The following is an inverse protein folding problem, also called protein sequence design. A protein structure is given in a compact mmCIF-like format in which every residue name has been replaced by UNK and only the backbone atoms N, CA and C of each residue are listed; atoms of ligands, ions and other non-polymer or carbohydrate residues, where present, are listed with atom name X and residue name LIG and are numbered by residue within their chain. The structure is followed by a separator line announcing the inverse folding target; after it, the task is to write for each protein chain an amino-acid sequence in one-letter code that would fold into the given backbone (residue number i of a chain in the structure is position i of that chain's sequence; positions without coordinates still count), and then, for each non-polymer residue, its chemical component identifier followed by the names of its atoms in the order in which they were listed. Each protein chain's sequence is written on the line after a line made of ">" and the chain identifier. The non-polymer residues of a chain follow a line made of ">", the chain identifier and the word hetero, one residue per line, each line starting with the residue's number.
data_IF_031981649208
#
_entry.id   IF_031981649208
#
_cell.length_a   1.000
_cell.length_b   1.000
_cell.length_c   1.000
_cell.angle_alpha   90.00
_cell.angle_beta   90.00
_cell.angle_gamma   90.00
#
_symmetry.space_group_name_H-M   'P 1'
#
loop_
_entity.id
_entity.type
_entity.pdbx_description
1 polymer ?
#
# COMPACT_ATOMS: atom_id res chain seq x y z
N UNK A 1 16.40 -7.94 71.93
CA UNK A 1 15.51 -8.34 70.96
C UNK A 1 14.37 -9.16 71.64
N UNK A 2 13.47 -8.71 71.15
CA UNK A 2 11.97 -9.36 72.17
C UNK A 2 11.28 -10.57 71.62
N UNK A 3 11.43 -11.41 71.74
CA UNK A 3 10.33 -12.96 71.06
C UNK A 3 9.08 -12.67 72.03
N UNK A 4 7.98 -13.02 71.10
CA UNK A 4 6.67 -13.22 71.32
C UNK A 4 6.72 -14.58 71.32
N UNK A 5 6.66 -15.74 72.27
CA UNK A 5 6.35 -16.74 72.26
C UNK A 5 4.89 -17.29 72.50
N UNK A 6 4.15 -18.58 72.05
CA UNK A 6 3.40 -19.35 72.56
C UNK A 6 3.37 -20.08 73.63
N UNK A 7 3.06 -19.62 74.93
CA UNK A 7 2.89 -20.65 76.35
C UNK A 7 2.43 -21.93 76.08
N UNK A 8 1.74 -22.34 74.95
CA UNK A 8 1.02 -23.52 74.55
C UNK A 8 1.94 -24.67 73.81
N UNK A 9 2.70 -24.20 73.48
CA UNK A 9 3.99 -24.70 72.61
C UNK A 9 5.05 -24.93 73.44
N UNK A 10 6.07 -25.90 73.04
CA UNK A 10 7.32 -26.07 73.51
C UNK A 10 8.36 -25.10 72.97
N UNK A 11 9.52 -24.95 73.89
CA UNK A 11 10.81 -23.93 73.43
C UNK A 11 11.33 -24.30 71.72
N UNK A 12 11.47 -25.99 71.26
CA UNK A 12 11.41 -26.20 70.55
C UNK A 12 10.57 -26.00 69.10
N UNK A 13 9.30 -25.93 69.70
CA UNK A 13 8.11 -26.08 68.59
C UNK A 13 8.22 -24.15 68.42
N UNK A 14 8.41 -23.28 69.40
CA UNK A 14 8.57 -21.71 69.05
C UNK A 14 9.83 -21.75 68.25
N UNK A 15 10.91 -22.20 68.17
CA UNK A 15 11.84 -21.84 67.88
C UNK A 15 12.14 -22.54 66.44
N UNK A 16 11.21 -23.57 65.86
CA UNK A 16 11.22 -24.04 64.42
C UNK A 16 10.35 -23.47 63.83
N UNK A 17 9.32 -23.08 64.89
CA UNK A 17 7.94 -22.21 63.81
C UNK A 17 9.02 -20.52 63.57
N UNK A 18 9.79 -19.69 64.22
CA UNK A 18 10.59 -18.83 63.60
C UNK A 18 11.85 -19.11 62.51
N UNK A 19 12.11 -20.26 63.01
CA UNK A 19 12.99 -20.49 61.65
C UNK A 19 12.44 -20.93 60.30
N UNK A 20 11.07 -21.23 60.18
CA UNK A 20 10.46 -21.67 59.59
C UNK A 20 9.77 -20.36 59.09
N UNK A 21 9.04 -19.17 59.33
CA UNK A 21 8.77 -17.80 59.56
C UNK A 21 10.62 -17.45 58.80
N UNK A 22 11.41 -17.29 58.83
CA UNK A 22 12.74 -16.35 58.87
C UNK A 22 13.19 -17.31 56.90
N UNK A 23 12.74 -18.55 56.62
CA UNK A 23 13.31 -19.95 55.92
C UNK A 23 11.65 -18.81 54.92
N UNK A 24 11.07 -18.77 55.12
CA UNK A 24 9.93 -18.53 54.30
C UNK A 24 10.19 -16.89 53.78
N UNK A 25 10.41 -15.83 54.65
CA UNK A 25 11.03 -14.45 54.46
C UNK A 25 12.38 -14.45 53.42
N UNK A 26 13.31 -15.69 53.63
CA UNK A 26 14.32 -15.61 52.80
C UNK A 26 14.03 -15.92 51.80
N UNK A 27 13.20 -16.92 50.95
CA UNK A 27 12.78 -17.11 49.73
C UNK A 27 12.05 -16.32 49.28
N UNK A 28 10.71 -15.17 49.66
CA UNK A 28 10.19 -14.46 49.14
C UNK A 28 11.27 -13.15 48.41
N UNK A 29 12.34 -12.87 49.54
CA UNK A 29 13.21 -11.87 49.67
C UNK A 29 13.72 -11.90 48.32
N UNK A 30 14.43 -13.67 47.89
CA UNK A 30 15.11 -13.72 46.72
C UNK A 30 13.95 -13.81 45.37
N UNK A 31 12.66 -13.94 46.10
CA UNK A 31 11.60 -13.81 44.42
C UNK A 31 11.64 -12.44 44.04
N UNK A 32 11.40 -11.56 45.20
CA UNK A 32 11.16 -10.22 45.29
C UNK A 32 12.41 -8.83 44.33
N UNK A 33 13.88 -10.05 44.97
CA UNK A 33 14.71 -9.38 44.11
C UNK A 33 14.72 -9.79 42.80
N UNK A 34 14.44 -10.78 42.10
CA UNK A 34 14.48 -11.19 40.71
C UNK A 34 13.78 -10.66 40.03
N UNK A 35 12.49 -10.56 40.64
CA UNK A 35 11.65 -9.22 40.10
C UNK A 35 11.55 -8.03 40.08
N UNK A 36 12.42 -7.97 40.85
CA UNK A 36 13.18 -6.64 40.57
C UNK A 36 14.35 -5.77 39.56
N UNK A 37 14.64 -7.44 39.70
CA UNK A 37 15.58 -6.78 38.14
C UNK A 37 15.21 -7.30 36.98
N UNK A 38 14.33 -8.14 36.62
CA UNK A 38 13.49 -7.80 35.38
C UNK A 38 12.53 -6.74 35.12
N UNK A 39 12.41 -6.31 36.10
CA UNK A 39 11.66 -4.61 35.83
C UNK A 39 12.53 -3.93 35.59
N UNK A 40 13.86 -3.59 36.10
CA UNK A 40 14.91 -2.45 36.44
C UNK A 40 15.39 -3.32 34.38
N UNK A 41 15.60 -3.96 34.17
CA UNK A 41 15.59 -4.60 32.45
C UNK A 41 14.92 -4.50 31.57
N UNK A 42 13.83 -4.54 32.01
CA UNK A 42 12.36 -4.02 31.21
C UNK A 42 12.73 -2.30 31.12
N UNK A 43 12.81 -1.58 32.09
CA UNK A 43 12.86 -0.08 32.29
C UNK A 43 14.04 0.54 31.06
N UNK A 44 14.96 -0.31 31.34
CA UNK A 44 16.36 0.04 30.42
C UNK A 44 16.26 -0.11 29.30
N UNK A 45 15.74 -1.37 28.52
CA UNK A 45 15.50 -1.37 27.30
C UNK A 45 14.19 -0.69 26.85
N UNK A 46 12.99 -0.24 27.26
CA UNK A 46 12.11 1.13 27.20
C UNK A 46 12.93 2.47 27.09
N UNK A 47 13.91 2.45 28.12
CA UNK A 47 14.61 3.88 27.95
C UNK A 47 15.56 3.53 26.44
N UNK A 48 16.08 2.40 26.29
CA UNK A 48 17.08 2.62 24.83
C UNK A 48 16.03 2.45 23.79
N UNK A 49 14.88 2.20 23.85
CA UNK A 49 13.72 2.29 23.13
C UNK A 49 13.40 3.64 22.38
N UNK A 50 13.04 4.46 23.64
CA UNK A 50 12.47 5.69 23.60
C UNK A 50 13.64 6.95 23.62
N UNK A 51 14.17 7.34 22.51
CA UNK A 51 14.17 8.82 21.95
C UNK A 51 14.56 8.72 20.61
N UNK A 52 13.93 7.49 19.90
CA UNK A 52 13.21 8.41 18.51
C UNK A 52 11.77 8.40 18.12
N UNK A 53 11.15 9.22 19.46
CA UNK A 53 10.04 10.12 19.29
C UNK A 53 10.40 10.57 18.30
N UNK A 54 10.11 10.32 17.15
CA UNK A 54 9.80 11.02 15.79
C UNK A 54 8.81 11.85 16.31
N UNK A 55 8.78 13.40 16.29
CA UNK A 55 7.68 14.64 16.66
C UNK A 55 7.01 14.11 15.46
N UNK A 56 5.71 13.90 15.86
CA UNK A 56 4.50 13.94 14.85
C UNK A 56 4.84 15.28 14.37
N UNK A 57 5.52 15.33 12.96
CA UNK A 57 6.09 15.94 12.01
C UNK A 57 4.64 16.38 11.75
N UNK A 58 4.34 17.51 11.64
CA UNK A 58 2.98 17.98 11.86
C UNK A 58 3.04 17.97 10.13
N UNK A 59 2.46 17.00 9.29
CA UNK A 59 2.60 16.86 7.82
C UNK A 59 1.53 18.33 7.66
N UNK A 60 2.47 19.13 6.84
CA UNK A 60 2.06 20.48 5.89
C UNK A 60 0.90 19.65 5.42
N UNK A 61 -0.46 20.44 5.33
CA UNK A 61 -1.31 19.59 5.14
C UNK A 61 -1.49 20.62 3.33
N UNK A 62 -0.82 19.35 2.78
CA UNK A 62 -0.07 18.99 1.19
C UNK A 62 -1.71 19.56 0.66
N UNK A 63 -1.97 20.57 -0.10
CA UNK A 63 -3.41 20.69 -0.69
C UNK A 63 -3.15 19.39 -1.99
N UNK A 64 -3.93 18.74 -1.63
CA UNK A 64 -4.04 17.30 -2.42
C UNK A 64 -5.13 17.65 -3.60
N UNK A 65 -4.33 17.56 -4.31
CA UNK A 65 -5.13 17.03 -6.36
C UNK A 65 -5.91 16.22 -5.91
N UNK A 66 -7.01 16.62 -7.24
CA UNK A 66 -8.43 15.84 -7.13
C UNK A 66 -7.98 13.99 -7.52
N UNK A 67 -6.76 14.00 -8.13
CA UNK A 67 -6.57 12.83 -9.06
C UNK A 67 -5.65 11.85 -7.87
N UNK A 68 -5.36 12.33 -7.03
CA UNK A 68 -4.43 11.54 -5.62
C UNK A 68 -4.93 10.28 -5.15
N UNK A 69 -6.48 10.52 -5.33
CA UNK A 69 -7.60 9.01 -5.49
C UNK A 69 -7.71 8.05 -5.80
N UNK A 70 -6.76 8.00 -7.04
CA UNK A 70 -6.44 7.31 -8.09
C UNK A 70 -5.63 6.98 -7.96
N UNK A 71 -4.84 5.64 -8.89
CA UNK A 71 -3.92 5.46 -9.48
C UNK A 71 -3.09 6.07 -10.00
N UNK A 72 -1.94 7.45 -11.15
CA UNK A 72 -1.92 7.63 -11.89
C UNK A 72 -0.41 8.27 -11.85
N UNK A 73 -0.30 8.61 -13.47
CA UNK A 73 1.08 9.05 -14.17
C UNK A 73 0.94 10.47 -14.58
N UNK A 74 2.06 11.28 -15.21
CA UNK A 74 2.25 12.04 -16.19
C UNK A 74 2.67 11.09 -17.13
N UNK A 75 2.26 10.79 -18.25
CA UNK A 75 2.69 10.09 -19.88
C UNK A 75 4.09 10.97 -20.05
N UNK A 76 4.92 10.33 -20.94
CA UNK A 76 6.31 10.78 -21.44
C UNK A 76 5.64 11.69 -22.80
N UNK A 77 4.78 11.97 -22.66
CA UNK A 77 3.94 13.25 -23.64
C UNK A 77 3.17 14.19 -22.88
N UNK A 78 3.64 14.10 -21.56
CA UNK A 78 2.78 14.98 -20.72
C UNK A 78 1.68 15.05 -20.10
N UNK A 79 0.52 14.30 -20.98
CA UNK A 79 -0.66 13.77 -20.66
C UNK A 79 -0.79 13.19 -19.25
N UNK A 80 -1.93 13.62 -18.75
CA UNK A 80 -2.48 12.47 -17.16
C UNK A 80 -3.29 11.24 -17.32
N UNK A 81 -2.37 10.44 -16.85
CA UNK A 81 -3.11 9.24 -16.80
C UNK A 81 -3.81 8.73 -15.83
N UNK A 82 -5.14 8.02 -15.26
CA UNK A 82 -5.57 7.62 -14.34
C UNK A 82 -6.05 6.47 -14.37
N UNK A 83 -6.28 5.46 -12.99
CA UNK A 83 -6.45 4.87 -12.77
C UNK A 83 -6.88 3.93 -12.01
N UNK A 84 -8.62 3.45 -11.76
CA UNK A 84 -9.23 3.34 -10.32
C UNK A 84 -8.50 2.36 -9.51
N UNK A 85 -8.65 2.39 -8.49
CA UNK A 85 -7.70 1.31 -7.59
C UNK A 85 -9.00 0.32 -7.21
N UNK A 86 -9.82 -0.06 -6.97
CA UNK A 86 -11.09 -0.31 -6.72
C UNK A 86 -12.25 -0.24 -7.61
N UNK A 87 -13.81 -1.38 -7.57
CA UNK A 87 -14.78 -0.84 -8.08
C UNK A 87 -15.45 0.33 -7.87
N UNK A 88 -15.17 0.86 -6.90
CA UNK A 88 -16.31 2.14 -6.56
C UNK A 88 -15.11 3.54 -7.27
N UNK A 89 -13.54 3.32 -7.06
CA UNK A 89 -12.85 4.45 -7.65
C UNK A 89 -13.36 3.87 -9.51
N UNK A 90 -12.77 3.16 -9.86
CA UNK A 90 -13.28 2.69 -10.98
C UNK A 90 -14.91 3.10 -11.77
N UNK A 91 -15.74 3.35 -10.81
CA UNK A 91 -16.83 4.08 -11.36
C UNK A 91 -17.06 5.63 -11.50
N UNK A 92 -15.77 6.18 -9.99
CA UNK A 92 -16.15 7.41 -9.87
C UNK A 92 -14.76 7.89 -11.05
N UNK A 93 -13.83 7.43 -11.72
CA UNK A 93 -13.28 7.92 -12.72
C UNK A 93 -14.05 8.34 -14.14
N UNK A 94 -14.78 6.49 -14.70
CA UNK A 94 -15.45 6.82 -15.83
C UNK A 94 -16.62 7.63 -15.78
N UNK A 95 -17.26 7.85 -14.85
CA UNK A 95 -18.70 8.84 -14.74
C UNK A 95 -18.34 10.63 -13.99
N UNK A 96 -17.21 10.48 -13.48
CA UNK A 96 -17.00 12.07 -12.85
C UNK A 96 -15.67 12.54 -13.61
N UNK A 97 -14.75 11.71 -14.01
CA UNK A 97 -13.32 12.53 -14.61
C UNK A 97 -13.20 11.65 -16.11
N UNK A 98 -14.38 11.37 -16.90
CA UNK A 98 -13.97 11.12 -18.15
C UNK A 98 -14.69 12.28 -19.10
N UNK A 99 -13.90 12.92 -20.03
CA UNK A 99 -14.13 14.09 -21.05
C UNK A 99 -14.48 13.39 -22.03
N UNK A 100 -15.29 13.73 -23.05
CA UNK A 100 -15.76 13.43 -24.09
C UNK A 100 -14.46 13.09 -25.15
N UNK A 101 -13.75 13.72 -25.25
CA UNK A 101 -12.56 13.50 -26.51
C UNK A 101 -11.02 12.75 -25.57
N UNK A 102 -11.33 11.67 -24.45
CA UNK A 102 -10.46 10.97 -23.41
C UNK A 102 -10.59 9.74 -24.00
N UNK A 103 -9.39 9.17 -23.93
CA UNK A 103 -9.66 7.04 -24.10
C UNK A 103 -9.77 6.69 -23.04
N UNK A 104 -10.68 5.84 -22.66
CA UNK A 104 -10.93 4.40 -21.74
C UNK A 104 -10.07 3.43 -21.90
N UNK A 105 -9.59 2.93 -21.04
CA UNK A 105 -8.55 1.61 -21.12
C UNK A 105 -8.95 0.61 -20.14
N UNK A 106 -9.33 -0.28 -20.66
CA UNK A 106 -9.54 -1.91 -19.94
C UNK A 106 -8.88 -3.20 -20.37
N UNK A 107 -9.13 -4.36 -19.67
CA UNK A 107 -8.85 -5.44 -20.56
C UNK A 107 -9.65 -6.44 -20.20
N UNK A 108 -9.86 -7.68 -21.29
CA UNK A 108 -10.87 -8.09 -21.24
C UNK A 108 -11.26 -8.79 -20.01
N UNK A 109 -10.49 -9.13 -19.14
CA UNK A 109 -10.58 -9.51 -17.60
C UNK A 109 -11.30 -9.10 -16.43
N UNK A 110 -11.62 -9.49 -15.92
CA UNK A 110 -12.65 -9.21 -14.49
C UNK A 110 -11.48 -9.28 -13.35
N UNK A 111 -11.77 -7.42 -13.08
CA UNK A 111 -10.66 -6.95 -11.86
C UNK A 111 -9.67 -6.49 -12.45
N UNK A 112 -9.78 -5.89 -13.73
CA UNK A 112 -9.37 -5.18 -14.10
C UNK A 112 -9.09 -3.26 -14.09
N UNK A 113 -8.49 -2.61 -14.00
CA UNK A 113 -8.98 -1.11 -13.59
C UNK A 113 -9.54 -0.73 -15.03
N UNK A 114 -10.09 0.48 -15.03
CA UNK A 114 -10.60 1.52 -16.20
C UNK A 114 -9.62 2.04 -16.01
N UNK A 115 -9.49 2.66 -16.96
CA UNK A 115 -7.76 3.57 -17.27
C UNK A 115 -8.13 4.68 -17.78
N UNK A 116 -8.14 6.01 -17.55
CA UNK A 116 -8.31 7.11 -18.59
C UNK A 116 -7.27 8.28 -18.95
N UNK A 117 -7.34 8.47 -19.96
CA UNK A 117 -5.95 9.18 -20.39
C UNK A 117 -7.14 10.75 -20.87
N UNK A 118 -6.61 11.48 -20.08
CA UNK A 118 -6.85 13.08 -20.35
C UNK A 118 -6.59 13.82 -21.43
N UNK A 119 -7.37 13.71 -22.22
CA UNK A 119 -6.90 14.45 -24.36
C UNK A 119 -6.98 16.35 -24.02
N UNK A 120 -7.31 16.60 -22.76
CA UNK A 120 -7.54 17.98 -22.33
C UNK A 120 -7.78 18.50 -24.24
N UNK A 121 -8.92 18.13 -24.76
CA UNK A 121 -9.05 18.95 -26.07
C UNK A 121 -7.79 18.07 -27.15
N UNK A 122 -6.61 17.43 -26.67
CA UNK A 122 -5.41 17.31 -27.59
C UNK A 122 -5.66 16.20 -28.32
N UNK A 123 -4.55 15.65 -29.00
CA UNK A 123 -4.50 14.37 -30.05
C UNK A 123 -3.81 13.52 -29.04
N UNK A 124 -4.15 12.53 -28.43
CA UNK A 124 -3.18 11.63 -27.84
C UNK A 124 -2.36 10.70 -28.86
N UNK A 125 -0.89 11.12 -28.64
CA UNK A 125 -0.34 10.11 -28.84
C UNK A 125 -0.31 8.84 -29.05
N UNK A 126 0.25 8.02 -29.92
CA UNK A 126 0.78 6.30 -29.88
C UNK A 126 1.60 6.08 -29.02
N UNK A 127 2.51 6.73 -28.44
CA UNK A 127 3.42 6.60 -27.42
C UNK A 127 2.77 6.79 -25.68
N UNK A 128 1.75 7.94 -25.68
CA UNK A 128 0.74 7.71 -24.72
C UNK A 128 -0.62 6.68 -24.67
N UNK A 129 -1.24 6.13 -25.22
CA UNK A 129 -1.72 4.81 -25.66
C UNK A 129 -1.28 4.23 -25.18
N UNK A 130 0.35 3.23 -26.29
CA UNK A 130 1.21 2.84 -25.39
C UNK A 130 1.05 2.15 -23.52
N UNK A 131 1.70 3.57 -23.25
CA UNK A 131 1.88 3.61 -21.72
C UNK A 131 0.58 3.74 -20.87
N UNK A 132 -0.45 3.92 -21.62
CA UNK A 132 -1.70 4.05 -20.56
C UNK A 132 -2.29 2.31 -20.84
N UNK A 133 -1.66 1.71 -22.16
CA UNK A 133 -1.84 0.32 -22.23
C UNK A 133 -1.33 -0.58 -21.24
N UNK A 134 -0.09 -0.74 -21.10
CA UNK A 134 1.18 -1.04 -20.06
C UNK A 134 0.73 -0.78 -18.49
N UNK A 135 0.28 0.76 -18.46
CA UNK A 135 -0.36 0.71 -17.20
C UNK A 135 -1.64 -0.02 -17.01
N UNK A 136 -2.51 -0.47 -18.15
CA UNK A 136 -3.86 -0.73 -17.53
C UNK A 136 -3.56 -2.55 -16.67
N UNK A 137 -2.22 -3.08 -17.92
CA UNK A 137 -1.66 -4.18 -17.54
C UNK A 137 -1.08 -4.07 -16.79
N UNK A 138 0.01 -3.37 -15.82
CA UNK A 138 0.30 -3.35 -14.57
C UNK A 138 -0.18 -3.73 -13.45
N UNK A 139 -1.65 -2.94 -13.45
CA UNK A 139 -2.52 -3.09 -12.18
C UNK A 139 -3.82 -3.79 -12.69
N UNK A 140 -4.15 -4.62 -13.97
CA UNK A 140 -4.79 -5.69 -14.01
C UNK A 140 -4.37 -6.52 -13.30
N UNK A 141 -5.55 -7.96 -13.11
CA UNK A 141 -5.73 -9.10 -12.58
C UNK A 141 -4.35 -9.55 -13.19
N UNK A 142 -4.10 -9.71 -14.51
CA UNK A 142 -2.87 -10.36 -15.62
C UNK A 142 -1.77 -10.28 -14.31
N UNK A 143 -1.36 -8.53 -13.75
CA UNK A 143 -0.51 -8.74 -12.98
C UNK A 143 0.30 -9.91 -11.86
N UNK A 144 -1.36 -10.33 -10.62
CA UNK A 144 -1.31 -10.97 -9.86
C UNK A 144 -1.68 -12.34 -10.17
N UNK A 145 -1.78 -12.37 -11.35
CA UNK A 145 -1.57 -14.31 -12.23
C UNK A 145 0.12 -14.47 -13.00
N UNK A 146 0.57 -13.37 -13.20
CA UNK A 146 1.90 -13.70 -13.37
C UNK A 146 1.93 -13.71 -15.14
N UNK A 147 0.84 -13.29 -15.48
CA UNK A 147 0.48 -13.23 -17.15
C UNK A 147 1.40 -12.04 -17.96
N UNK A 148 1.81 -12.38 -18.81
CA UNK A 148 3.02 -11.63 -19.28
C UNK A 148 2.45 -11.13 -20.48
N UNK A 149 1.33 -11.73 -21.53
CA UNK A 149 0.72 -11.51 -22.53
C UNK A 149 -1.05 -11.34 -22.07
N UNK A 150 -1.51 -10.30 -21.76
CA UNK A 150 -2.85 -9.14 -22.14
C UNK A 150 -2.79 -8.25 -22.45
N UNK A 151 -3.78 -8.81 -23.92
CA UNK A 151 -4.09 -7.31 -24.74
C UNK A 151 -4.92 -6.59 -23.55
N UNK A 152 -4.72 -5.12 -24.01
CA UNK A 152 -5.19 -4.10 -23.58
C UNK A 152 -6.14 -3.33 -24.64
N UNK A 153 -7.24 -3.41 -24.36
CA UNK A 153 -8.75 -2.41 -25.30
C UNK A 153 -8.34 -1.03 -25.06
N UNK A 154 -8.78 -0.10 -25.97
CA UNK A 154 -9.47 1.27 -25.81
C UNK A 154 -10.46 1.84 -26.15
N UNK A 155 -11.04 2.36 -25.87
CA UNK A 155 -12.40 3.14 -26.32
C UNK A 155 -12.92 4.76 -25.80
N UNK A 156 -13.72 5.08 -27.09
CA UNK A 156 -13.91 6.65 -26.39
C UNK A 156 -14.96 6.34 -25.25
N UNK A 157 -15.16 7.32 -24.36
CA UNK A 157 -16.01 7.92 -23.43
C UNK A 157 -17.71 6.87 -23.65
N UNK A 158 -18.16 7.41 -24.65
CA UNK A 158 -19.67 6.98 -25.63
C UNK A 158 -19.83 5.85 -25.32
N UNK A 159 -18.80 4.88 -25.77
CA UNK A 159 -18.52 3.41 -25.46
C UNK A 159 -19.20 2.95 -24.70
N UNK A 160 -18.75 3.55 -23.25
CA UNK A 160 -18.76 3.14 -21.91
C UNK A 160 -20.16 3.11 -21.33
N UNK A 161 -20.69 2.14 -21.44
CA UNK A 161 -22.38 2.08 -20.76
C UNK A 161 -22.42 1.39 -19.31
N UNK A 162 -23.32 1.96 -18.25
CA UNK A 162 -23.87 1.37 -17.07
C UNK A 162 -25.07 0.16 -17.26
N UNK A 163 -25.60 0.29 -18.70
CA UNK A 163 -26.37 -0.57 -18.87
C UNK A 163 -26.18 -1.63 -19.41
N UNK A 164 -26.96 -2.69 -18.50
CA UNK A 164 -26.68 -4.15 -18.87
C UNK A 164 -27.91 -4.37 -20.12
N UNK A 165 -27.48 -5.50 -20.39
CA UNK A 165 -28.29 -6.26 -21.35
C UNK A 165 -29.31 -6.65 -20.88
N UNK A 166 -30.87 -6.79 -21.36
CA UNK A 166 -32.22 -7.12 -20.86
C UNK A 166 -31.89 -8.20 -20.06
N UNK A 167 -32.16 -8.91 -18.97
CA UNK A 167 -32.11 -9.56 -18.10
C UNK A 167 -30.70 -9.95 -17.36
N UNK A 168 -29.47 -9.21 -17.93
CA UNK A 168 -28.07 -9.52 -16.92
C UNK A 168 -28.09 -8.55 -16.07
N UNK A 169 -27.23 -8.80 -15.19
CA UNK A 169 -26.91 -7.90 -13.73
C UNK A 169 -25.75 -7.23 -13.82
N UNK A 170 -25.57 -5.71 -13.67
CA UNK A 170 -24.08 -5.39 -14.07
C UNK A 170 -23.92 -5.26 -12.53
N UNK A 171 -22.51 -5.60 -12.38
CA UNK A 171 -21.89 -5.60 -11.31
C UNK A 171 -21.37 -4.14 -10.74
N UNK A 172 -21.03 -3.90 -9.46
CA UNK A 172 -20.44 -2.87 -9.45
C UNK A 172 -19.27 -2.45 -9.46
N UNK A 173 -18.76 -1.01 -10.27
CA UNK A 173 -17.21 -1.20 -10.84
C UNK A 173 -17.17 -1.54 -12.53
N UNK A 174 -18.29 -2.81 -12.80
CA UNK A 174 -18.51 -2.81 -14.15
C UNK A 174 -19.12 -1.89 -15.22
N UNK A 175 -18.33 -2.18 -16.13
CA UNK A 175 -18.91 -1.08 -17.48
C UNK A 175 -19.49 -1.93 -18.82
N UNK A 176 -20.58 -1.89 -19.57
CA UNK A 176 -20.95 -2.70 -21.10
C UNK A 176 -20.06 -1.65 -21.80
N UNK A 177 -19.11 -2.26 -22.78
CA UNK A 177 -18.38 -1.77 -24.10
C UNK A 177 -18.90 -1.77 -25.02
N UNK A 178 -19.78 -0.54 -25.80
CA UNK A 178 -20.38 -1.15 -26.92
C UNK A 178 -19.67 -0.16 -28.20
N UNK A 179 -19.92 -1.20 -29.18
CA UNK A 179 -19.17 -0.89 -30.52
C UNK A 179 -17.69 -1.19 -30.76
N UNK A 180 -17.05 -0.67 -31.87
CA UNK A 180 -15.67 -1.13 -32.04
C UNK A 180 -14.78 -1.18 -30.89
N UNK A 181 -14.18 -2.02 -30.19
CA UNK A 181 -12.47 -1.82 -29.65
C UNK A 181 -11.01 -1.75 -30.53
N UNK A 182 -10.25 -0.81 -29.95
CA UNK A 182 -9.05 -0.78 -30.64
C UNK A 182 -8.18 -1.64 -29.76
N UNK A 183 -7.46 -2.62 -29.95
CA UNK A 183 -6.07 -3.90 -28.97
C UNK A 183 -4.81 -2.80 -29.43
N UNK A 184 -4.26 -3.44 -28.07
CA UNK A 184 -2.48 -2.59 -28.13
C UNK A 184 -2.03 -3.72 -27.03
N UNK A 185 -1.26 -4.45 -27.60
CA UNK A 185 -0.28 -5.02 -26.82
C UNK A 185 0.76 -4.78 -25.96
N UNK A 186 0.75 -4.62 -24.19
CA UNK A 186 1.27 -3.88 -23.43
C UNK A 186 2.45 -4.70 -23.01
N UNK A 187 3.30 -4.04 -22.47
CA UNK A 187 4.42 -4.70 -21.85
C UNK A 187 4.27 -4.35 -20.32
N UNK A 188 4.77 -5.26 -19.65
CA UNK A 188 4.80 -5.31 -18.05
C UNK A 188 6.17 -4.69 -17.87
N UNK A 189 5.69 -3.25 -17.20
CA UNK A 189 7.19 -2.28 -16.93
C UNK A 189 6.96 -1.29 -15.89
N UNK A 190 5.95 -1.81 -14.76
CA UNK A 190 6.37 -0.98 -14.00
C UNK A 190 7.37 -0.27 -13.20
N UNK A 191 7.28 1.23 -13.02
CA UNK A 191 7.82 2.28 -11.73
C UNK A 191 6.88 3.16 -10.92
N UNK A 192 7.95 3.19 -9.88
CA UNK A 192 7.40 4.05 -8.77
C UNK A 192 8.13 5.30 -8.71
N UNK A 193 8.00 6.57 -8.33
CA UNK A 193 8.88 7.93 -8.21
C UNK A 193 7.74 8.59 -7.32
N UNK A 194 8.53 9.57 -6.74
CA UNK A 194 7.93 10.85 -6.16
C UNK A 194 7.81 11.72 -7.12
N UNK A 195 7.17 12.50 -7.69
CA UNK A 195 6.55 13.60 -8.75
C UNK A 195 5.89 14.24 -7.76
N UNK A 196 6.99 15.92 -8.04
CA UNK A 196 6.22 17.03 -7.00
C UNK A 196 6.24 16.42 -5.78
N UNK A 197 6.20 15.77 -4.96
CA UNK A 197 6.20 15.01 -3.28
C UNK A 197 5.37 14.05 -3.42
N UNK A 198 4.87 13.70 -4.43
CA UNK A 198 3.45 12.46 -4.34
C UNK A 198 4.28 11.07 -5.38
N UNK A 199 3.59 10.30 -4.49
CA UNK A 199 3.90 8.99 -5.42
C UNK A 199 3.38 8.90 -6.53
N UNK A 200 3.90 8.45 -7.51
CA UNK A 200 3.62 8.18 -8.41
C UNK A 200 3.86 7.26 -9.32
N UNK A 201 3.17 6.32 -10.01
CA UNK A 201 3.53 5.04 -10.37
C UNK A 201 2.89 4.46 -12.17
N UNK A 202 3.39 4.36 -12.60
CA UNK A 202 3.40 4.12 -13.77
C UNK A 202 4.48 3.48 -15.24
N UNK A 203 4.25 3.49 -16.56
CA UNK A 203 5.15 2.52 -16.96
C UNK A 203 6.66 3.70 -16.91
N UNK A 204 7.72 2.54 -17.52
CA UNK A 204 9.25 3.06 -17.21
C UNK A 204 9.41 4.08 -18.27
N UNK A 205 8.79 3.97 -18.98
CA UNK A 205 9.42 5.47 -19.71
C UNK A 205 8.62 6.37 -19.60
N UNK A 206 7.73 6.65 -19.14
CA UNK A 206 7.07 7.72 -18.63
C UNK A 206 8.04 8.53 -17.59
N UNK A 207 7.72 7.51 -16.55
CA UNK A 207 8.69 7.20 -14.81
C UNK A 207 9.80 8.50 -15.12
N UNK A 208 11.12 7.67 -15.97
CA UNK A 208 12.00 7.95 -16.52
C UNK A 208 11.88 9.77 -16.88
N UNK A 209 10.87 9.90 -17.90
CA UNK A 209 10.90 11.55 -18.74
C UNK A 209 10.90 12.55 -17.24
N UNK A 210 10.17 12.11 -16.15
CA UNK A 210 9.60 13.15 -15.34
C UNK A 210 10.37 12.97 -14.19
N UNK A 211 11.18 11.54 -13.70
CA UNK A 211 11.40 11.75 -12.57
C UNK A 211 12.73 11.29 -12.86
N UNK A 212 14.32 11.81 -12.09
CA UNK A 212 15.58 11.01 -12.37
C UNK A 212 16.04 10.04 -11.32
N UNK A 213 15.15 9.84 -10.13
CA UNK A 213 15.36 8.43 -9.10
C UNK A 213 13.99 7.87 -9.13
N UNK A 214 13.88 6.66 -9.54
CA UNK A 214 12.94 5.75 -9.61
C UNK A 214 13.06 4.18 -9.48
N UNK A 215 12.21 3.62 -9.10
CA UNK A 215 11.77 2.23 -8.45
C UNK A 215 11.60 1.16 -9.68
N UNK A 216 11.72 0.70 -10.32
CA UNK A 216 11.67 -0.25 -11.12
C UNK A 216 10.93 -1.85 -10.49
N UNK A 217 9.44 -2.01 -11.13
CA UNK A 217 8.87 -3.13 -9.62
C UNK A 217 8.34 -4.11 -11.04
N UNK A 218 8.93 -5.29 -10.89
CA UNK A 218 7.93 -6.64 -11.17
C UNK A 218 7.05 -7.56 -10.28
N UNK A 219 6.46 -8.25 -10.63
CA UNK A 219 5.81 -9.21 -10.01
C UNK A 219 6.47 -10.15 -9.19
N UNK A 220 5.75 -10.24 -8.02
CA UNK A 220 6.63 -11.41 -6.81
C UNK A 220 5.86 -11.80 -6.01
N UNK A 221 6.65 -12.27 -4.48
CA UNK A 221 5.43 -12.79 -3.81
C UNK A 221 5.62 -11.81 -2.20
N UNK A 222 6.54 -10.84 -2.72
CA UNK A 222 6.36 -10.09 -1.37
C UNK A 222 5.69 -9.01 -0.97
N UNK A 223 4.86 -8.99 0.08
CA UNK A 223 4.14 -8.06 0.74
C UNK A 223 4.36 -6.69 0.19
N UNK A 224 3.54 -6.32 -0.56
CA UNK A 224 3.24 -4.71 -1.17
C UNK A 224 4.04 -3.67 -0.17
N UNK A 225 3.59 -3.70 1.87
CA UNK A 225 3.80 -3.01 2.32
C UNK A 225 5.42 -3.27 2.95
N UNK A 226 5.97 -4.44 2.59
CA UNK A 226 7.22 -3.92 2.93
C UNK A 226 8.36 -3.59 1.68
N UNK A 227 7.64 -3.96 0.46
CA UNK A 227 7.99 -3.32 -0.99
C UNK A 227 8.04 -2.10 -0.96
N UNK A 228 6.74 -1.09 -0.43
CA UNK A 228 6.70 -0.01 0.02
C UNK A 228 7.88 0.96 1.08
N UNK A 229 8.12 -0.27 1.90
CA UNK A 229 9.36 0.26 2.48
C UNK A 229 10.78 0.76 2.37
N UNK A 230 11.08 -0.61 1.51
CA UNK A 230 12.24 -0.22 0.90
C UNK A 230 12.59 0.75 -0.45
N UNK A 231 11.01 1.12 -1.36
CA UNK A 231 10.78 2.55 -1.98
C UNK A 231 11.24 3.08 -1.26
N UNK A 232 10.31 3.66 -0.37
CA UNK A 232 10.63 4.85 0.51
C UNK A 232 11.80 5.07 1.19
N UNK A 233 12.44 3.95 1.16
CA UNK A 233 13.86 4.43 1.56
C UNK A 233 15.22 4.91 0.53
N UNK A 234 15.03 4.28 -0.60
CA UNK A 234 15.33 4.14 -1.67
C UNK A 234 14.99 5.72 -2.39
N UNK A 235 14.01 5.87 -2.27
CA UNK A 235 13.45 7.65 -3.18
C UNK A 235 12.62 8.51 -2.44
N UNK A 236 12.38 8.09 -0.89
CA UNK A 236 11.90 9.22 0.45
C UNK A 236 10.13 8.97 -0.53
N UNK A 237 9.89 9.75 0.52
CA UNK A 237 8.11 9.84 0.16
C UNK A 237 6.94 9.56 1.63
N UNK A 238 6.32 9.97 1.22
CA UNK A 238 4.71 9.14 1.91
C UNK A 238 4.81 7.92 2.22
N UNK A 239 4.74 7.31 2.94
CA UNK A 239 4.82 5.40 2.63
C UNK A 239 3.30 5.05 2.32
N UNK A 240 1.64 5.63 2.89
CA UNK A 240 0.72 5.14 2.43
C UNK A 240 0.52 5.69 1.43
N UNK A 241 0.82 6.95 0.61
CA UNK A 241 0.92 7.24 -0.77
C UNK A 241 1.52 6.21 -1.75
N UNK A 242 2.72 5.80 -1.18
CA UNK A 242 3.65 4.40 -2.02
C UNK A 242 2.87 3.37 -1.92
N UNK A 243 2.36 3.05 -1.02
CA UNK A 243 1.30 1.93 -0.75
C UNK A 243 0.24 1.64 -2.26
N UNK A 244 -0.17 3.04 -2.12
CA UNK A 244 -1.48 3.09 -3.22
C UNK A 244 -1.19 2.79 -4.00
N UNK A 245 -0.20 3.59 -4.31
CA UNK A 245 0.53 3.93 -6.08
C UNK A 245 0.80 2.29 -6.66
N UNK A 246 1.40 1.20 -5.64
CA UNK A 246 1.78 -0.03 -5.89
C UNK A 246 0.58 -1.14 -6.24
N UNK A 247 1.09 -2.31 -6.87
CA UNK A 247 -0.32 -2.96 -7.50
C UNK A 247 -0.77 -3.86 -6.15
N UNK A 248 -1.88 -4.74 -6.37
CA UNK A 248 -2.33 -5.75 -5.81
C UNK A 248 -1.86 -7.19 -6.32
N UNK A 249 -1.32 -8.31 -5.14
CA UNK A 249 -1.06 -9.10 -5.43
C UNK A 249 0.48 -9.77 -5.40
N UNK A 250 1.06 -8.93 -4.83
CA UNK A 250 2.80 -8.80 -4.58
C UNK A 250 3.47 -8.60 -5.35
N UNK A 251 4.52 -8.10 -4.97
CA UNK A 251 5.49 -7.33 -6.36
C UNK A 251 7.30 -7.21 -5.33
N UNK A 252 7.73 -7.08 -6.30
CA UNK A 252 9.44 -6.95 -5.93
C UNK A 252 10.00 -5.72 -6.64
N UNK A 253 11.36 -5.16 -6.01
CA UNK A 253 11.83 -4.35 -7.12
C UNK A 253 12.82 -5.47 -7.99
N UNK A 254 13.34 -4.71 -8.98
CA UNK A 254 13.73 -4.77 -9.81
C UNK A 254 15.31 -4.68 -9.86
N UNK A 255 16.21 -5.93 -9.43
CA UNK A 255 17.05 -5.37 -9.29
C UNK A 255 17.95 -5.14 -10.10
#
# INVERSE_FOLDING_TARGET
>A
MKLVLDIRKSVEENAAEYFEKAKKAKKKLKGAKKALEKSKEKLKKIEKKEIVFEEPKIKKIKKREWFEKFRWFVSSDGFLVLGGRDATTNEIVVKKYTDKNDLVFHTDMAGSPFVVVKSEGKSIPKTTIQEAADFTADFSRGWKQGMSTLDVFYVNPEQVSKEANPGEYMPKGAFMIRGKTNYVTPNINLAVSIYKDKAMAGPVSAIKKHCKEYVEIVQGEKKTSEVAKKIQKKIGGDLDEIIRALPAGGCEIKN
#
